data_IF_085571554393
#
_entry.id   IF_085571554393
#
_cell.length_a   1.000
_cell.length_b   1.000
_cell.length_c   1.000
_cell.angle_alpha   90.00
_cell.angle_beta   90.00
_cell.angle_gamma   90.00
#
_symmetry.space_group_name_H-M   'P 1'
#
loop_
_entity.id
_entity.type
_entity.pdbx_description
1 polymer ?
#
# COMPACT_ATOMS: atom_id res chain seq x y z
N UNK A 1 13.34 2.92 -12.44
CA UNK A 1 12.07 2.78 -12.26
C UNK A 1 11.60 2.14 -10.73
N UNK A 2 10.83 2.99 -10.21
CA UNK A 2 10.36 2.50 -8.97
C UNK A 2 9.27 1.89 -8.70
N UNK A 3 9.14 0.76 -8.15
CA UNK A 3 7.61 -0.03 -8.54
C UNK A 3 6.77 0.67 -7.73
N UNK A 4 5.39 0.37 -8.02
CA UNK A 4 4.78 0.94 -7.24
C UNK A 4 3.86 -0.18 -6.15
N UNK A 5 3.39 0.37 -4.91
CA UNK A 5 3.10 -0.98 -4.17
C UNK A 5 1.53 -0.51 -3.45
N UNK A 6 0.40 -0.91 -3.57
CA UNK A 6 -0.36 -0.23 -2.65
C UNK A 6 -0.20 -1.03 -1.40
N UNK A 7 -0.11 -0.68 -0.53
CA UNK A 7 -0.59 -1.17 1.10
C UNK A 7 -1.92 -1.08 1.35
N UNK A 8 -2.81 -2.34 1.62
CA UNK A 8 -3.82 -2.08 2.26
C UNK A 8 -3.71 -2.55 3.53
N UNK A 9 -4.13 -1.66 4.44
CA UNK A 9 -4.06 -1.75 6.16
C UNK A 9 -4.96 -0.76 6.65
N UNK A 10 -5.87 -1.32 7.75
CA UNK A 10 -6.72 -0.69 8.78
C UNK A 10 -6.36 0.26 9.62
N UNK A 11 -4.81 1.02 8.86
CA UNK A 11 -4.28 2.05 9.99
C UNK A 11 -3.71 2.11 10.98
N UNK A 12 -2.49 0.84 11.11
CA UNK A 12 -1.72 0.59 12.37
C UNK A 12 -0.28 1.32 12.13
N UNK A 13 -0.26 1.71 13.70
CA UNK A 13 1.60 2.13 14.06
C UNK A 13 2.19 1.06 12.90
N UNK A 14 2.04 -0.17 12.82
CA UNK A 14 2.72 -1.18 11.92
C UNK A 14 2.97 -0.27 10.54
N UNK A 15 1.93 -0.36 10.01
CA UNK A 15 1.97 0.31 9.05
C UNK A 15 2.77 1.19 8.17
N UNK A 16 2.98 2.73 9.55
CA UNK A 16 3.98 3.20 9.10
C UNK A 16 5.15 3.11 9.17
N UNK A 17 5.69 2.20 10.19
CA UNK A 17 6.56 1.56 9.91
C UNK A 17 7.01 0.75 8.99
N UNK A 18 6.39 0.01 8.30
CA UNK A 18 6.23 -0.62 7.34
C UNK A 18 6.73 0.46 5.63
N UNK A 19 5.65 1.75 5.69
CA UNK A 19 5.32 2.58 4.45
C UNK A 19 7.30 3.00 4.39
N UNK A 20 7.31 3.50 5.50
CA UNK A 20 8.60 3.94 5.66
C UNK A 20 9.93 2.99 5.42
N UNK A 21 10.05 1.93 5.72
CA UNK A 21 11.27 0.77 5.84
C UNK A 21 10.95 0.63 3.97
N UNK A 22 9.81 0.62 3.35
CA UNK A 22 9.47 0.39 1.55
C UNK A 22 9.55 1.49 0.78
N UNK A 23 9.57 2.64 1.09
CA UNK A 23 10.46 3.98 0.71
C UNK A 23 11.84 4.05 0.92
N UNK A 24 12.31 3.50 1.76
CA UNK A 24 13.92 3.72 1.79
C UNK A 24 13.84 2.75 0.89
N UNK A 25 13.58 1.61 0.69
CA UNK A 25 14.10 0.40 -0.27
C UNK A 25 13.49 1.05 -1.83
N UNK A 26 13.15 2.54 -1.88
CA UNK A 26 12.93 2.64 -3.25
C UNK A 26 11.76 1.69 -3.99
N UNK A 27 10.71 1.78 -3.24
CA UNK A 27 9.06 1.78 -3.56
C UNK A 27 8.39 3.10 -3.47
N UNK A 28 7.71 3.52 -4.62
CA UNK A 28 6.68 4.28 -4.82
C UNK A 28 5.44 3.61 -3.83
N UNK A 29 5.28 3.72 -2.63
CA UNK A 29 4.19 3.42 -1.57
C UNK A 29 2.91 4.14 -2.01
N UNK A 30 2.26 3.82 -2.49
CA UNK A 30 0.14 4.31 -2.91
C UNK A 30 0.05 4.19 -1.02
N UNK A 31 -0.29 5.02 -0.39
CA UNK A 31 -0.78 5.10 0.78
C UNK A 31 -1.07 3.84 1.09
N UNK A 32 -2.17 3.17 2.75
CA UNK A 32 -2.17 2.51 3.19
C UNK A 32 -4.35 2.99 3.11
N UNK A 33 -4.39 2.10 2.63
CA UNK A 33 -6.24 1.92 1.78
C UNK A 33 -6.46 1.49 2.98
N UNK A 34 -7.74 1.56 3.08
CA UNK A 34 -8.65 0.52 4.19
C UNK A 34 -9.37 -0.32 4.01
N UNK A 35 -9.37 -1.61 4.76
CA UNK A 35 -10.22 -2.36 3.71
C UNK A 35 -12.08 -2.00 3.92
N UNK A 36 -12.33 -0.61 4.50
CA UNK A 36 -13.49 0.00 3.80
C UNK A 36 -13.31 0.62 2.66
N UNK A 37 -12.36 1.15 2.12
CA UNK A 37 -11.99 1.53 0.68
C UNK A 37 -12.14 0.37 -0.10
N UNK A 38 -12.84 0.56 -1.39
CA UNK A 38 -13.23 -0.07 -2.54
C UNK A 38 -11.99 -0.49 -3.37
N UNK A 39 -11.49 -1.57 -2.65
CA UNK A 39 -10.01 -2.30 -3.58
C UNK A 39 -10.28 -2.55 -5.10
N UNK A 40 -11.50 -2.71 -5.66
CA UNK A 40 -11.72 -3.26 -6.74
C UNK A 40 -11.71 -1.68 -7.52
N UNK A 41 -12.17 -0.70 -7.52
CA UNK A 41 -11.84 0.34 -7.69
C UNK A 41 -10.90 1.24 -7.72
N UNK A 42 -9.92 0.94 -6.80
CA UNK A 42 -9.11 1.55 -6.29
C UNK A 42 -8.00 0.91 -7.32
N UNK A 43 -7.85 -0.49 -7.73
CA UNK A 43 -6.18 -0.65 -8.05
C UNK A 43 -6.58 -0.52 -9.44
N UNK A 44 -7.82 -0.59 -10.31
CA UNK A 44 -7.63 0.19 -11.99
C UNK A 44 -7.10 1.62 -12.47
N UNK A 45 -7.41 2.16 -11.16
CA UNK A 45 -6.80 3.70 -11.35
C UNK A 45 -5.78 3.85 -10.80
N UNK A 46 -5.18 2.82 -9.62
CA UNK A 46 -4.03 3.81 -9.31
C UNK A 46 -3.13 2.33 -9.75
N UNK A 47 -3.16 1.50 -10.94
CA UNK A 47 -2.31 0.91 -11.20
C UNK A 47 -1.33 0.21 -10.78
N UNK A 48 -1.09 -0.18 -10.01
CA UNK A 48 0.28 -0.50 -8.61
C UNK A 48 0.87 -1.74 -9.68
N UNK A 49 1.95 -1.97 -9.64
CA UNK A 49 2.68 -3.07 -9.88
C UNK A 49 3.02 -4.05 -8.53
N UNK A 50 2.69 -4.08 -7.18
CA UNK A 50 2.23 -5.04 -6.28
C UNK A 50 1.70 -4.51 -5.30
N UNK A 51 0.66 -5.36 -4.83
CA UNK A 51 -0.48 -5.19 -4.08
C UNK A 51 -0.09 -6.30 -2.55
N UNK A 52 0.14 -5.46 -1.60
CA UNK A 52 0.30 -6.03 -0.04
C UNK A 52 -1.08 -5.98 0.96
N UNK A 53 -1.65 -7.25 1.25
CA UNK A 53 -2.97 -6.92 2.14
C UNK A 53 -2.19 -7.33 3.61
N UNK A 54 -2.21 -6.53 4.72
CA UNK A 54 -1.73 -6.78 5.99
C UNK A 54 -3.03 -7.73 7.14
N UNK A 55 -3.36 -8.80 6.98
CA UNK A 55 -4.35 -9.52 7.22
C UNK A 55 -3.72 -9.28 8.64
N UNK A 56 -4.84 -9.29 10.01
CA UNK A 56 -4.75 -9.05 11.40
C UNK A 56 -4.66 -10.83 11.71
#
# INVERSE_FOLDING_TARGET
MSLRLLLVDTGSKRSEELVALLTELGFEVIGPITDTDDLYDCVPNLKPDIVVIASH
#
